data_IF_763813114092
#
_entry.id   IF_763813114092
#
_cell.length_a   1.000
_cell.length_b   1.000
_cell.length_c   1.000
_cell.angle_alpha   90.00
_cell.angle_beta   90.00
_cell.angle_gamma   90.00
#
_symmetry.space_group_name_H-M   'P 1'
#
loop_
_entity.id
_entity.type
_entity.pdbx_description
1 polymer ?
#
# COMPACT_ATOMS: atom_id res chain seq x y z
N UNK A 1 8.10 2.23 -44.36
CA UNK A 1 8.46 2.52 -43.34
C UNK A 1 6.86 2.15 -42.79
N UNK A 2 6.87 1.51 -41.79
CA UNK A 2 5.69 0.58 -40.79
C UNK A 2 5.97 1.23 -39.28
N UNK A 3 4.54 2.31 -39.17
CA UNK A 3 4.87 2.79 -37.97
C UNK A 3 3.73 1.76 -36.55
N UNK A 4 4.85 1.59 -36.27
CA UNK A 4 4.31 0.62 -34.97
C UNK A 4 3.45 1.57 -33.79
N UNK A 5 2.04 1.72 -34.25
CA UNK A 5 1.73 2.02 -32.75
C UNK A 5 1.61 1.55 -31.52
N UNK A 6 2.75 1.96 -30.47
CA UNK A 6 2.53 1.53 -29.68
C UNK A 6 1.60 1.39 -28.82
N UNK A 7 0.31 0.98 -29.08
CA UNK A 7 -0.82 0.84 -27.64
C UNK A 7 -0.33 0.73 -26.06
N UNK A 8 -0.24 2.00 -25.99
CA UNK A 8 0.21 1.74 -24.19
C UNK A 8 -1.37 1.33 -23.70
N UNK A 9 -1.72 0.10 -23.52
CA UNK A 9 -3.05 -0.27 -22.78
C UNK A 9 -2.76 0.68 -21.49
N UNK A 10 -4.01 1.29 -21.40
CA UNK A 10 -4.29 2.12 -19.96
C UNK A 10 -4.08 0.48 -19.39
N UNK A 11 -3.68 0.66 -17.90
CA UNK A 11 -3.47 -0.45 -16.90
C UNK A 11 -4.37 -0.01 -15.79
N UNK A 12 -5.13 -0.07 -14.83
CA UNK A 12 -5.47 0.17 -13.97
C UNK A 12 -4.62 -0.42 -12.46
N UNK A 13 -3.84 0.28 -11.90
CA UNK A 13 -3.13 -0.15 -11.01
C UNK A 13 -3.89 0.05 -9.81
N UNK A 14 -4.11 -1.80 -9.26
CA UNK A 14 -5.21 -1.86 -7.91
C UNK A 14 -3.77 -1.52 -6.70
N UNK A 15 -4.09 -1.23 -5.96
CA UNK A 15 -3.44 -1.10 -4.23
C UNK A 15 -2.53 0.08 -4.83
N UNK A 16 -2.64 0.68 -5.50
CA UNK A 16 -2.06 1.52 -6.07
C UNK A 16 -2.27 3.24 -6.33
N UNK A 17 -1.64 4.41 -6.18
CA UNK A 17 -2.20 5.61 -6.68
C UNK A 17 -2.16 5.79 -8.23
N UNK A 18 -3.63 5.79 -9.13
CA UNK A 18 -3.62 6.31 -10.40
C UNK A 18 -4.15 7.63 -10.32
N UNK A 19 -3.08 8.35 -11.66
CA UNK A 19 -3.70 9.95 -12.03
C UNK A 19 -4.50 9.26 -13.16
N UNK A 20 -6.13 9.68 -13.34
CA UNK A 20 -7.39 9.36 -13.83
C UNK A 20 -8.29 10.46 -14.54
N UNK A 21 -8.38 10.42 -15.69
CA UNK A 21 -9.32 11.73 -16.09
C UNK A 21 -10.91 11.62 -15.37
N UNK A 22 -11.53 12.79 -15.28
CA UNK A 22 -12.44 12.89 -14.59
C UNK A 22 -13.45 12.28 -16.39
N UNK A 23 -13.99 10.98 -16.27
CA UNK A 23 -15.14 10.93 -17.52
C UNK A 23 -16.54 11.36 -17.58
N UNK A 24 -17.08 11.33 -16.30
CA UNK A 24 -18.80 11.39 -16.32
C UNK A 24 -19.15 12.05 -15.10
N UNK A 25 -19.71 12.53 -14.76
CA UNK A 25 -20.72 12.64 -13.43
C UNK A 25 -22.20 11.98 -13.26
N UNK A 26 -22.03 11.20 -12.07
CA UNK A 26 -23.28 10.58 -12.24
C UNK A 26 -24.11 10.46 -11.16
N UNK A 27 -25.11 10.09 -10.53
CA UNK A 27 -25.87 9.97 -9.39
C UNK A 27 -25.28 9.48 -7.91
N UNK A 28 -24.29 8.33 -8.46
CA UNK A 28 -23.44 7.32 -7.63
C UNK A 28 -21.92 8.42 -7.41
N UNK A 29 -21.65 8.87 -8.19
CA UNK A 29 -19.97 9.10 -7.78
C UNK A 29 -19.69 9.29 -9.19
N UNK A 30 -18.16 9.77 -9.67
CA UNK A 30 -17.59 10.12 -10.95
C UNK A 30 -17.36 8.66 -11.07
N UNK A 31 -16.99 9.11 -12.71
CA UNK A 31 -16.41 7.53 -13.37
C UNK A 31 -14.92 8.22 -13.79
N UNK A 32 -14.15 7.73 -13.67
CA UNK A 32 -12.75 8.05 -14.26
C UNK A 32 -11.70 7.17 -14.38
N UNK A 33 -10.94 7.32 -15.73
CA UNK A 33 -10.49 6.54 -16.67
C UNK A 33 -9.46 7.08 -17.42
N UNK A 34 -9.75 6.08 -18.93
CA UNK A 34 -9.03 6.61 -19.83
C UNK A 34 -9.96 7.08 -20.83
N UNK A 35 -9.58 8.49 -21.42
CA UNK A 35 -10.47 8.63 -22.84
C UNK A 35 -10.55 7.59 -24.03
N UNK A 36 -9.31 6.66 -24.00
CA UNK A 36 -9.17 5.73 -25.13
C UNK A 36 -9.90 4.60 -25.01
N UNK A 37 -9.93 4.17 -23.47
CA UNK A 37 -10.67 2.80 -23.10
C UNK A 37 -12.07 2.74 -22.38
N UNK A 38 -13.31 2.40 -22.77
CA UNK A 38 -14.25 2.51 -21.59
C UNK A 38 -14.04 1.63 -20.92
N UNK A 39 -13.76 0.63 -21.24
CA UNK A 39 -13.60 -0.89 -20.47
C UNK A 39 -13.03 -1.29 -19.16
N UNK A 40 -12.06 0.49 -18.43
CA UNK A 40 -11.32 0.35 -17.58
C UNK A 40 -11.73 1.54 -16.41
N UNK A 41 -13.01 1.82 -16.55
CA UNK A 41 -13.99 2.93 -16.06
C UNK A 41 -13.83 2.66 -14.54
N UNK A 42 -13.39 3.28 -13.48
CA UNK A 42 -13.23 3.14 -11.72
C UNK A 42 -13.94 4.09 -11.30
N UNK A 43 -15.15 3.59 -10.64
CA UNK A 43 -16.42 4.32 -9.86
C UNK A 43 -15.18 5.24 -8.83
N UNK A 44 -15.46 6.84 -8.75
CA UNK A 44 -15.34 7.42 -6.98
C UNK A 44 -16.47 7.46 -6.61
N UNK A 45 -16.78 6.96 -5.53
CA UNK A 45 -17.95 7.53 -5.01
C UNK A 45 -18.19 8.85 -4.52
N UNK A 46 -19.38 9.50 -4.50
CA UNK A 46 -19.78 10.76 -4.35
C UNK A 46 -19.36 11.43 -2.98
N UNK A 47 -18.76 10.26 -1.94
CA UNK A 47 -18.30 10.86 -0.48
C UNK A 47 -16.84 11.08 -0.28
N UNK A 48 -16.24 10.84 -1.63
CA UNK A 48 -14.81 10.86 -1.99
C UNK A 48 -14.69 12.24 -3.31
N UNK A 49 -15.90 12.74 -3.85
CA UNK A 49 -15.44 13.88 -5.05
C UNK A 49 -15.13 14.84 -4.00
N UNK A 50 -14.02 15.38 -4.81
CA UNK A 50 -13.46 16.69 -4.82
C UNK A 50 -14.81 17.66 -4.28
N UNK A 51 -14.50 18.91 -3.70
CA UNK A 51 -16.00 19.97 -4.13
C UNK A 51 -15.54 20.77 -5.32
N UNK A 52 -14.80 21.08 -6.00
CA UNK A 52 -14.18 21.72 -7.16
C UNK A 52 -13.92 20.73 -7.88
N UNK A 53 -14.89 20.24 -9.54
CA UNK A 53 -13.71 19.54 -10.41
C UNK A 53 -14.66 19.84 -11.82
N UNK A 54 -14.08 19.29 -13.17
CA UNK A 54 -14.53 19.77 -14.54
C UNK A 54 -14.12 17.90 -14.87
N UNK A 55 -15.36 17.81 -15.84
CA UNK A 55 -15.04 16.72 -16.80
C UNK A 55 -14.03 17.13 -17.72
N UNK A 56 -12.97 16.37 -17.71
CA UNK A 56 -11.74 16.13 -18.45
C UNK A 56 -10.63 16.52 -17.80
N UNK A 57 -10.95 16.71 -16.31
CA UNK A 57 -9.55 17.48 -15.57
C UNK A 57 -8.73 15.77 -14.94
N UNK A 58 -7.77 15.96 -14.63
CA UNK A 58 -7.22 14.62 -14.38
C UNK A 58 -7.17 14.84 -12.48
N UNK A 59 -7.22 13.62 -12.03
CA UNK A 59 -7.38 13.74 -10.49
C UNK A 59 -6.57 12.54 -10.60
N UNK A 60 -5.81 12.37 -9.19
CA UNK A 60 -5.04 11.17 -8.44
C UNK A 60 -5.94 10.50 -7.14
N UNK A 61 -5.91 9.33 -7.51
CA UNK A 61 -7.15 8.34 -6.67
C UNK A 61 -6.08 7.39 -6.18
N UNK A 62 -6.49 7.00 -5.06
CA UNK A 62 -5.86 5.65 -5.08
C UNK A 62 -7.30 4.59 -5.40
N UNK A 63 -6.99 3.56 -6.06
CA UNK A 63 -7.32 2.35 -6.41
C UNK A 63 -7.35 0.95 -5.62
N UNK A 64 -8.74 0.64 -5.49
CA UNK A 64 -8.47 -0.99 -4.52
C UNK A 64 -9.61 -1.47 -4.75
N UNK A 65 -9.84 -2.84 -4.30
CA UNK A 65 -11.06 -3.56 -4.07
C UNK A 65 -12.09 -3.42 -3.32
N UNK A 66 -13.37 -3.33 -3.56
CA UNK A 66 -14.82 -3.07 -2.36
C UNK A 66 -15.04 -4.57 -2.23
N UNK A 67 -15.86 -4.55 -1.48
CA UNK A 67 -16.96 -5.75 -0.92
C UNK A 67 -17.16 -6.82 -1.71
N UNK A 68 -17.58 -6.58 -3.09
CA UNK A 68 -17.63 -7.19 -4.34
C UNK A 68 -16.57 -7.89 -5.16
N UNK A 69 -15.46 -7.26 -4.38
CA UNK A 69 -14.11 -7.17 -5.66
C UNK A 69 -13.98 -6.74 -6.73
N UNK A 70 -14.76 -5.59 -6.80
CA UNK A 70 -14.64 -4.58 -8.01
C UNK A 70 -13.68 -3.84 -7.56
N UNK A 71 -12.96 -3.29 -8.62
CA UNK A 71 -12.37 -1.96 -8.66
C UNK A 71 -13.15 -0.60 -8.39
N UNK A 72 -12.49 0.05 -7.24
CA UNK A 72 -13.29 1.29 -6.86
C UNK A 72 -11.84 2.05 -6.31
N UNK A 73 -12.36 3.74 -6.69
CA UNK A 73 -11.37 4.64 -6.50
C UNK A 73 -11.94 5.80 -5.40
N UNK A 74 -11.04 5.92 -4.40
CA UNK A 74 -11.12 7.21 -3.35
C UNK A 74 -9.91 7.90 -3.29
N UNK A 75 -10.19 8.96 -2.74
CA UNK A 75 -9.14 10.23 -2.39
C UNK A 75 -8.55 9.93 -1.21
N UNK A 76 -9.03 9.19 -0.27
CA UNK A 76 -8.47 8.24 1.12
C UNK A 76 -7.02 8.27 1.03
N UNK A 77 -5.80 8.89 1.79
CA UNK A 77 -4.81 8.18 1.58
C UNK A 77 -5.12 6.73 2.63
N UNK A 78 -4.20 6.23 2.21
CA UNK A 78 -3.95 4.47 2.82
C UNK A 78 -2.82 4.92 3.34
N UNK A 79 -2.60 4.07 4.87
CA UNK A 79 -1.02 3.84 5.40
C UNK A 79 -0.54 2.85 4.96
N UNK A 80 -0.89 2.11 3.72
CA UNK A 80 0.14 1.36 2.80
C UNK A 80 -0.34 0.66 1.58
N UNK A 81 0.80 0.77 0.57
CA UNK A 81 -0.11 0.41 -0.57
C UNK A 81 0.69 -0.91 -0.95
N UNK A 82 0.65 -1.18 -2.37
CA UNK A 82 0.64 -2.45 -2.70
C UNK A 82 2.44 -2.55 -2.69
N UNK A 83 2.90 -3.85 -2.42
CA UNK A 83 4.15 -4.17 -2.13
C UNK A 83 4.96 -2.94 -1.01
N UNK A 84 4.27 -2.92 0.10
CA UNK A 84 4.89 -1.90 0.97
C UNK A 84 4.93 -2.50 2.52
N UNK A 85 5.17 -2.41 3.01
CA UNK A 85 5.34 -2.41 4.63
C UNK A 85 4.64 -1.48 5.62
N UNK A 86 4.18 -1.84 6.52
CA UNK A 86 3.33 -0.90 7.74
C UNK A 86 3.35 -1.49 8.90
N UNK A 87 2.96 -0.55 9.82
CA UNK A 87 2.12 -0.97 11.13
C UNK A 87 0.81 -0.58 10.91
N UNK A 88 0.05 -1.63 10.99
CA UNK A 88 -1.27 -1.65 11.03
C UNK A 88 -1.98 -2.49 12.46
N UNK A 89 -3.14 -1.19 12.81
CA UNK A 89 -3.90 -2.10 14.42
C UNK A 89 -5.01 -3.70 13.28
N UNK A 90 -5.13 -3.95 14.14
CA UNK A 90 -6.49 -5.12 13.79
C UNK A 90 -7.53 -4.64 14.42
N UNK A 91 -8.49 -4.71 13.70
CA UNK A 91 -9.60 -4.17 13.98
C UNK A 91 -10.75 -4.92 14.82
N UNK A 92 -10.86 -6.49 14.20
CA UNK A 92 -11.36 -7.31 13.97
C UNK A 92 -10.55 -9.07 13.55
N UNK A 93 -10.91 -9.95 13.98
CA UNK A 93 -11.05 -10.74 13.71
C UNK A 93 -11.91 -12.32 13.28
N UNK A 94 -12.14 -13.01 12.36
CA UNK A 94 -13.36 -13.66 12.23
C UNK A 94 -12.74 -15.04 11.79
N UNK A 95 -13.66 -15.98 11.93
CA UNK A 95 -13.64 -17.80 11.33
C UNK A 95 -12.20 -17.98 10.14
N UNK A 96 -11.85 -16.83 9.48
CA UNK A 96 -10.74 -16.75 8.34
C UNK A 96 -9.92 -15.82 8.81
N UNK A 97 -9.60 -15.26 9.37
CA UNK A 97 -8.42 -13.90 9.71
C UNK A 97 -8.88 -12.89 10.34
N UNK A 98 -7.63 -12.12 10.53
CA UNK A 98 -7.38 -10.50 10.76
C UNK A 98 -7.92 -9.56 9.46
N UNK A 99 -8.29 -8.27 10.30
CA UNK A 99 -8.91 -7.52 9.25
C UNK A 99 -7.93 -6.09 10.16
N UNK A 100 -7.48 -5.52 9.86
CA UNK A 100 -6.06 -4.33 9.95
C UNK A 100 -6.93 -3.23 9.32
N UNK A 101 -7.13 -2.15 10.54
CA UNK A 101 -7.50 -0.63 9.53
C UNK A 101 -6.08 -0.37 9.05
N UNK A 102 -6.25 0.06 7.84
CA UNK A 102 -5.61 0.42 6.60
C UNK A 102 -5.94 2.31 6.30
N UNK A 103 -6.58 2.74 6.46
CA UNK A 103 -6.88 4.41 6.44
C UNK A 103 -8.32 3.90 5.39
N UNK A 104 -8.54 2.65 5.16
CA UNK A 104 -9.52 3.10 4.02
C UNK A 104 -11.46 2.02 4.88
N UNK A 105 -12.04 2.30 4.35
CA UNK A 105 -13.61 1.37 4.64
C UNK A 105 -13.19 0.05 4.42
N UNK A 106 -12.85 -0.37 3.83
CA UNK A 106 -12.65 -2.07 3.54
C UNK A 106 -11.55 -2.42 4.33
N UNK A 107 -11.28 -2.95 5.44
CA UNK A 107 -10.17 -3.62 5.93
C UNK A 107 -9.18 -4.44 5.41
N UNK A 108 -8.23 -4.56 5.77
CA UNK A 108 -6.81 -5.22 4.99
C UNK A 108 -7.07 -6.40 5.33
N UNK A 109 -6.90 -7.64 4.69
CA UNK A 109 -7.50 -8.94 5.36
C UNK A 109 -6.05 -9.59 5.66
N UNK A 110 -5.70 -10.82 6.52
CA UNK A 110 -5.05 -10.98 6.78
C UNK A 110 -4.92 -12.35 7.01
N UNK A 111 -5.15 -13.26 6.14
CA UNK A 111 -5.76 -15.00 6.30
C UNK A 111 -4.93 -15.61 7.34
N UNK A 112 -5.36 -16.21 8.42
CA UNK A 112 -4.44 -17.35 9.35
C UNK A 112 -3.18 -17.81 9.04
N UNK A 113 -3.43 -18.28 7.30
CA UNK A 113 -2.00 -18.74 6.83
C UNK A 113 -1.05 -17.47 6.57
N UNK A 114 -1.09 -16.64 5.90
CA UNK A 114 -0.36 -14.84 6.51
C UNK A 114 -0.03 -14.92 7.81
N UNK A 115 -0.13 -15.09 9.25
CA UNK A 115 0.31 -14.67 10.55
C UNK A 115 1.34 -15.53 10.36
N UNK A 116 2.32 -14.77 11.64
CA UNK A 116 3.83 -15.16 11.55
C UNK A 116 3.37 -15.75 13.14
N UNK A 117 2.30 -15.10 13.89
CA UNK A 117 1.67 -15.90 15.08
C UNK A 117 0.38 -15.30 14.98
N UNK A 118 -0.42 -15.96 15.82
CA UNK A 118 -1.88 -15.18 16.14
C UNK A 118 -1.69 -13.95 16.57
N UNK A 119 -2.81 -13.07 15.44
CA UNK A 119 -3.29 -11.82 16.08
C UNK A 119 -3.86 -11.82 17.33
N UNK A 120 -3.85 -10.44 17.30
CA UNK A 120 -5.17 -9.86 18.88
C UNK A 120 -5.55 -8.63 18.08
N UNK A 121 -6.74 -8.52 18.56
CA UNK A 121 -7.77 -7.26 17.97
C UNK A 121 -7.27 -6.13 18.86
N UNK A 122 -6.87 -4.82 18.74
CA UNK A 122 -6.53 -3.97 19.51
C UNK A 122 -4.93 -3.70 19.00
N UNK A 123 -4.38 -4.87 18.55
CA UNK A 123 -2.70 -5.02 18.83
C UNK A 123 -2.05 -4.39 17.36
N UNK A 124 -1.00 -3.82 16.90
CA UNK A 124 -0.65 -3.46 16.12
C UNK A 124 0.34 -4.55 15.32
N UNK A 125 0.88 -4.91 14.32
CA UNK A 125 1.53 -5.78 13.74
C UNK A 125 1.94 -5.37 12.25
N UNK A 126 3.50 -5.74 11.82
CA UNK A 126 4.05 -5.27 11.22
C UNK A 126 3.44 -6.52 9.92
N UNK A 127 3.26 -6.06 8.91
CA UNK A 127 2.46 -6.47 7.81
C UNK A 127 3.27 -5.74 6.50
N UNK A 128 2.98 -6.75 5.37
CA UNK A 128 3.19 -6.77 4.04
C UNK A 128 2.14 -6.65 2.92
N UNK A 129 2.17 -5.71 2.41
CA UNK A 129 0.34 -6.05 1.23
C UNK A 129 0.87 -6.24 0.12
N UNK A 130 0.10 -7.37 -0.62
CA UNK A 130 0.53 -7.87 -1.82
C UNK A 130 -0.62 -8.54 -2.36
N UNK A 131 -1.14 -8.35 -3.53
CA UNK A 131 -1.84 -8.71 -4.59
C UNK A 131 -1.64 -10.79 -4.89
N UNK A 132 -2.64 -11.43 -3.74
CA UNK A 132 -2.95 -12.64 -4.35
C UNK A 132 -3.22 -13.18 -5.55
N UNK A 133 -2.00 -13.60 -6.15
CA UNK A 133 -2.28 -14.12 -7.60
C UNK A 133 -3.63 -15.32 -7.77
N UNK A 134 -3.93 -16.12 -6.65
CA UNK A 134 -4.79 -16.98 -6.95
C UNK A 134 -6.29 -16.63 -6.53
N UNK A 135 -6.36 -15.27 -6.15
CA UNK A 135 -7.65 -14.81 -5.57
C UNK A 135 -8.06 -13.12 -6.26
N UNK A 136 -6.91 -12.84 -6.68
CA UNK A 136 -6.96 -11.55 -7.48
C UNK A 136 -7.05 -10.46 -6.46
N UNK A 137 -7.18 -10.72 -5.43
CA UNK A 137 -7.60 -9.89 -3.91
C UNK A 137 -5.95 -9.18 -3.18
N UNK A 138 -6.25 -7.78 -2.67
CA UNK A 138 -5.30 -7.29 -2.07
C UNK A 138 -5.54 -7.90 -0.50
N UNK A 139 -4.15 -8.62 -0.09
CA UNK A 139 -4.00 -9.12 1.29
C UNK A 139 -2.59 -9.25 1.68
N UNK A 140 -2.68 -9.39 3.18
CA UNK A 140 -1.13 -8.40 3.68
C UNK A 140 -0.58 -9.93 4.40
N UNK A 141 0.30 -9.83 4.73
CA UNK A 141 1.31 -11.13 5.56
C UNK A 141 2.14 -10.40 6.48
N UNK A 142 1.86 -11.11 8.23
CA UNK A 142 2.97 -10.62 8.83
C UNK A 142 4.10 -11.69 9.19
N UNK A 143 4.25 -12.38 7.77
CA UNK A 143 5.53 -13.05 7.59
C UNK A 143 6.60 -12.07 7.10
N UNK A 144 6.61 -11.29 7.31
CA UNK A 144 7.29 -10.04 6.99
C UNK A 144 9.09 -10.07 6.23
N UNK A 145 9.21 -11.58 6.54
CA UNK A 145 11.01 -11.75 6.18
C UNK A 145 11.31 -12.20 4.66
N UNK A 146 10.01 -13.24 4.77
CA UNK A 146 9.81 -13.56 3.34
C UNK A 146 9.92 -12.68 2.05
N UNK A 147 9.37 -11.28 2.51
CA UNK A 147 9.65 -9.87 1.18
C UNK A 147 10.57 -9.22 1.58
N UNK A 148 11.29 -9.62 2.18
CA UNK A 148 12.77 -8.39 2.53
C UNK A 148 13.92 -9.98 2.57
N UNK A 149 14.76 -8.57 1.35
CA UNK A 149 15.77 -9.24 0.47
C UNK A 149 17.02 -8.34 1.00
N UNK A 150 18.63 -8.55 1.25
CA UNK A 150 19.22 -8.12 1.27
C UNK A 150 20.58 -8.81 0.04
N UNK A 151 19.99 -9.35 -0.72
CA UNK A 151 20.95 -10.17 -2.04
C UNK A 151 20.49 -8.73 -2.89
N UNK A 152 21.80 -8.63 -4.14
CA UNK A 152 21.95 -7.68 -4.65
C UNK A 152 21.39 -6.14 -3.98
N UNK A 153 22.23 -5.80 -3.12
CA UNK A 153 22.24 -4.41 -1.83
C UNK A 153 22.69 -2.94 -3.48
N UNK A 154 22.18 -2.58 -3.92
CA UNK A 154 22.20 -1.26 -4.47
C UNK A 154 22.80 0.07 -3.59
N UNK A 155 22.61 -0.12 -2.32
CA UNK A 155 22.19 0.67 -1.83
C UNK A 155 23.84 1.25 -1.78
N UNK A 156 24.29 2.25 -1.42
CA UNK A 156 25.91 3.21 -1.52
C UNK A 156 26.19 4.03 -0.22
N UNK A 157 27.37 3.97 -0.01
CA UNK A 157 27.16 4.60 1.76
C UNK A 157 27.55 6.12 1.61
N UNK A 158 26.83 6.43 2.54
CA UNK A 158 26.21 7.92 3.01
C UNK A 158 24.99 8.24 2.27
N UNK A 159 24.41 7.44 1.56
CA UNK A 159 23.05 7.21 0.91
C UNK A 159 21.88 7.62 2.14
N UNK A 160 20.90 8.82 1.46
CA UNK A 160 19.49 8.76 2.24
C UNK A 160 18.25 7.85 1.51
N UNK A 161 18.03 7.00 2.56
CA UNK A 161 17.12 6.06 2.57
C UNK A 161 15.83 5.89 3.60
N UNK A 162 14.72 5.73 2.92
CA UNK A 162 13.63 6.05 3.82
C UNK A 162 13.57 4.43 4.25
N UNK A 163 13.26 4.79 5.85
CA UNK A 163 13.67 3.94 7.27
C UNK A 163 11.99 3.72 7.65
N UNK A 164 11.71 2.31 7.92
CA UNK A 164 10.27 1.88 8.20
C UNK A 164 10.75 1.31 9.72
N UNK A 165 10.88 1.68 10.96
CA UNK A 165 10.99 1.20 12.16
C UNK A 165 10.09 -0.31 12.21
N UNK A 166 10.68 -1.59 12.07
CA UNK A 166 10.44 -2.88 12.35
C UNK A 166 10.05 -3.12 13.93
N UNK A 167 11.76 -3.11 14.59
CA UNK A 167 10.94 -3.59 16.14
C UNK A 167 12.24 -3.03 16.22
N UNK A 168 12.08 -2.75 17.90
CA UNK A 168 13.55 -2.80 18.96
C UNK A 168 14.13 -3.79 19.44
N UNK A 169 15.35 -4.28 19.60
CA UNK A 169 15.83 -5.93 20.35
C UNK A 169 17.20 -4.52 21.43
N UNK A 170 17.46 -5.85 22.46
CA UNK A 170 18.92 -5.43 22.76
C UNK A 170 20.16 -5.18 21.90
N UNK A 171 19.61 -5.99 20.48
CA UNK A 171 21.08 -6.00 19.51
C UNK A 171 21.28 -4.51 18.69
N UNK A 172 20.04 -3.49 18.97
CA UNK A 172 20.01 -2.89 18.46
C UNK A 172 18.21 -1.97 17.51
N UNK A 173 18.08 -1.69 17.08
CA UNK A 173 16.44 -0.87 15.94
C UNK A 173 16.70 -1.69 14.70
N UNK A 174 15.86 -2.56 14.85
CA UNK A 174 15.48 -3.74 13.21
C UNK A 174 14.70 -2.77 12.08
N UNK A 175 14.84 -2.24 11.19
CA UNK A 175 14.20 -1.33 10.18
C UNK A 175 14.32 -2.00 9.32
N UNK A 176 13.70 -1.79 8.35
CA UNK A 176 13.13 -1.66 6.74
C UNK A 176 13.53 -0.57 6.16
N UNK A 177 14.69 -0.60 5.08
CA UNK A 177 14.85 0.00 4.33
C UNK A 177 14.18 -0.01 2.64
N UNK A 178 13.96 1.14 2.23
CA UNK A 178 13.38 1.42 0.89
C UNK A 178 12.06 0.78 1.09
N UNK A 179 11.30 -0.03 1.86
CA UNK A 179 10.19 -1.49 1.38
C UNK A 179 10.63 -2.33 1.25
N UNK A 180 12.05 -2.93 0.99
CA UNK A 180 12.97 -3.74 0.30
C UNK A 180 14.12 -4.24 1.29
N UNK A 181 14.65 -3.64 1.95
CA UNK A 181 16.15 -4.33 2.56
C UNK A 181 16.06 -4.25 4.11
N UNK A 182 16.59 -5.08 5.12
CA UNK A 182 16.54 -5.69 6.42
C UNK A 182 17.55 -4.64 6.52
N UNK A 183 17.77 -3.90 7.62
CA UNK A 183 18.91 -2.63 8.37
C UNK A 183 19.07 -3.12 9.76
N UNK A 184 19.48 -2.59 10.51
CA UNK A 184 19.96 -2.23 12.06
C UNK A 184 20.63 -1.46 12.06
N UNK A 185 20.10 -0.24 12.72
CA UNK A 185 20.38 0.78 13.39
C UNK A 185 21.46 0.59 15.34
N UNK A 186 22.10 1.26 14.89
CA UNK A 186 22.53 0.86 16.33
C UNK A 186 21.91 1.96 17.41
N UNK A 187 21.45 1.60 18.90
CA UNK A 187 20.67 2.51 19.67
C UNK A 187 21.62 4.03 20.25
N UNK A 188 23.27 4.08 19.90
CA UNK A 188 23.52 5.00 20.22
C UNK A 188 23.98 5.94 18.83
N UNK A 189 23.42 5.58 17.55
CA UNK A 189 23.62 6.14 16.40
C UNK A 189 22.03 7.03 16.56
N UNK A 190 20.99 6.37 16.93
CA UNK A 190 19.75 7.12 16.85
C UNK A 190 19.25 8.23 17.95
N UNK A 191 19.08 9.18 17.88
CA UNK A 191 18.95 10.69 18.81
C UNK A 191 17.35 10.42 19.34
N UNK A 192 16.48 9.94 18.66
CA UNK A 192 15.14 10.42 18.96
C UNK A 192 14.31 9.25 19.87
N UNK A 193 13.46 9.82 20.09
CA UNK A 193 12.65 8.01 20.49
C UNK A 193 12.02 7.51 19.54
N UNK A 194 12.52 6.43 19.43
CA UNK A 194 12.01 5.72 17.90
C UNK A 194 11.03 4.67 18.62
N UNK A 195 9.95 4.24 17.53
CA UNK A 195 9.02 3.69 17.91
C UNK A 195 8.61 2.47 16.68
N UNK A 196 8.08 1.51 16.86
CA UNK A 196 8.00 0.37 15.72
C UNK A 196 6.62 1.19 15.16
N UNK A 197 7.06 1.14 13.59
CA UNK A 197 5.96 1.69 12.40
C UNK A 197 5.74 2.98 12.22
N UNK A 198 7.09 3.88 13.18
CA UNK A 198 7.74 5.14 12.80
C UNK A 198 8.09 5.50 11.03
N UNK A 199 7.97 6.11 10.35
CA UNK A 199 8.45 6.36 9.14
C UNK A 199 9.35 7.45 9.17
N UNK A 200 10.78 7.64 8.73
CA UNK A 200 12.16 8.13 9.30
C UNK A 200 12.85 8.16 8.08
N UNK A 201 13.94 9.26 7.84
CA UNK A 201 14.74 8.71 6.70
C UNK A 201 16.41 8.29 7.60
N UNK A 202 16.87 8.02 6.90
CA UNK A 202 18.45 7.88 7.66
C UNK A 202 19.45 7.58 6.55
N UNK A 203 20.81 7.23 6.66
CA UNK A 203 21.81 7.41 5.85
C UNK A 203 22.37 5.84 5.97
N UNK A 204 23.20 4.94 4.72
CA UNK A 204 23.74 4.00 5.11
C UNK A 204 25.25 4.33 5.59
N UNK A 205 26.23 3.30 6.41
CA UNK A 205 27.02 3.57 6.85
C UNK A 205 28.22 2.42 5.78
#
# INVERSE_FOLDING_TARGET
>A
AYLCTLFISFMLHIGEFNTLKILRDTKVGLFLGSEDTQEDDVLLPNKYVPKEFTIGDDLTVFVYLDHEERPVATTLKPYIKLNEFAHLKVNYINKFGAFLDWGLEKDLFVPFKEQARPMEEGKRYLVYMFLDEKTNRLVASSKTNQFLSNENLELQRNEEVDILISHITDAGINVIINQKHKGLAYKNEVYEDVKPGMKTKGYIK
#
